data_IF_913426739367
#
_entry.id   IF_913426739367
#
_cell.length_a   1.000
_cell.length_b   1.000
_cell.length_c   1.000
_cell.angle_alpha   90.00
_cell.angle_beta   90.00
_cell.angle_gamma   90.00
#
_symmetry.space_group_name_H-M   'P 1'
#
loop_
_entity.id
_entity.type
_entity.pdbx_description
1 polymer ?
#
# COMPACT_ATOMS: atom_id res chain seq x y z
N UNK A 1 14.58 -5.80 -7.64
CA UNK A 1 16.21 -6.36 -6.86
C UNK A 1 15.99 -7.95 -6.93
N UNK A 2 14.97 -8.53 -6.81
CA UNK A 2 15.26 -9.98 -6.44
C UNK A 2 15.51 -10.55 -7.70
N UNK A 3 14.35 -10.64 -8.54
CA UNK A 3 14.34 -10.99 -10.03
C UNK A 3 15.59 -10.76 -10.56
N UNK A 4 16.32 -10.07 -10.23
CA UNK A 4 17.81 -9.42 -10.94
C UNK A 4 18.96 -9.77 -10.32
N UNK A 5 18.94 -10.33 -8.91
CA UNK A 5 19.77 -10.59 -8.28
C UNK A 5 19.84 -12.25 -7.42
N UNK A 6 19.04 -12.54 -7.37
CA UNK A 6 17.92 -14.03 -6.86
C UNK A 6 19.31 -15.40 -7.29
N UNK A 7 19.13 -15.56 -8.41
CA UNK A 7 20.25 -15.99 -9.57
C UNK A 7 22.17 -16.50 -8.45
N UNK A 8 21.92 -15.19 -8.04
CA UNK A 8 23.65 -15.12 -7.29
C UNK A 8 23.54 -15.76 -5.86
N UNK A 9 22.20 -16.01 -5.33
CA UNK A 9 21.94 -16.87 -4.28
C UNK A 9 21.38 -18.17 -4.38
N UNK A 10 21.58 -18.72 -5.68
CA UNK A 10 21.04 -19.89 -6.33
C UNK A 10 19.48 -20.19 -6.20
N UNK A 11 18.66 -19.09 -5.65
CA UNK A 11 17.49 -18.92 -6.66
C UNK A 11 16.96 -18.55 -7.87
N UNK A 12 16.15 -19.13 -8.36
CA UNK A 12 15.18 -19.16 -9.83
C UNK A 12 14.50 -17.89 -9.59
N UNK A 13 14.79 -17.16 -10.58
CA UNK A 13 14.04 -15.49 -10.76
C UNK A 13 12.42 -15.74 -11.96
N UNK A 14 12.76 -16.82 -12.18
CA UNK A 14 11.75 -17.28 -13.13
C UNK A 14 10.61 -18.14 -12.14
N UNK A 15 11.02 -18.78 -11.18
CA UNK A 15 10.08 -19.23 -10.37
C UNK A 15 9.69 -18.69 -8.54
N UNK A 16 9.58 -16.95 -8.35
CA UNK A 16 9.51 -16.87 -7.18
C UNK A 16 8.01 -16.36 -7.04
N UNK A 17 7.80 -17.09 -5.54
CA UNK A 17 6.74 -16.76 -5.19
C UNK A 17 6.00 -15.62 -4.00
N UNK A 18 5.66 -14.71 -3.96
CA UNK A 18 5.12 -13.83 -2.83
C UNK A 18 4.20 -14.31 -1.97
N UNK A 19 4.76 -14.20 -0.69
CA UNK A 19 3.53 -14.81 0.25
C UNK A 19 3.45 -13.51 1.22
N UNK A 20 2.22 -13.70 2.36
CA UNK A 20 1.71 -12.48 2.71
C UNK A 20 0.36 -12.57 3.39
N UNK A 21 0.73 -12.39 5.08
CA UNK A 21 -0.48 -12.26 6.23
C UNK A 21 -0.95 -11.00 6.52
N UNK A 22 -1.91 -10.27 6.82
CA UNK A 22 -2.85 -9.33 7.13
C UNK A 22 -2.50 -8.22 6.04
N UNK A 23 -2.05 -6.83 6.24
CA UNK A 23 -1.60 -6.07 5.71
C UNK A 23 -0.41 -6.88 4.74
N UNK A 24 0.37 -7.27 4.86
CA UNK A 24 1.18 -8.59 4.34
C UNK A 24 0.13 -8.84 3.04
N UNK A 25 -0.61 -9.54 3.37
CA UNK A 25 -1.58 -10.46 2.72
C UNK A 25 -2.46 -9.30 1.44
N UNK A 26 -2.45 -7.89 2.17
CA UNK A 26 -3.12 -7.35 1.16
C UNK A 26 -2.27 -6.79 0.36
N UNK A 27 -0.91 -6.33 0.44
CA UNK A 27 0.35 -6.39 -0.44
C UNK A 27 0.51 -7.14 -1.24
N UNK A 28 0.10 -8.65 -0.95
CA UNK A 28 0.43 -9.49 -1.82
C UNK A 28 -0.77 -9.30 -3.16
N UNK A 29 -1.76 -9.15 -2.65
CA UNK A 29 -3.03 -9.44 -3.05
C UNK A 29 -3.33 -7.86 -4.14
N UNK A 30 -2.82 -7.26 -3.63
CA UNK A 30 -2.66 -5.92 -4.94
C UNK A 30 -1.36 -5.65 -5.92
N UNK A 31 -0.33 -6.51 -5.25
CA UNK A 31 0.58 -6.48 -6.77
C UNK A 31 0.20 -7.27 -7.50
N UNK A 32 -0.63 -8.22 -7.04
CA UNK A 32 -1.20 -9.40 -8.44
C UNK A 32 -2.21 -8.40 -9.20
N UNK A 33 -3.04 -7.31 -8.89
CA UNK A 33 -3.80 -6.62 -9.71
C UNK A 33 -2.74 -5.41 -10.42
N UNK A 34 -1.62 -4.93 -10.09
CA UNK A 34 -0.91 -3.93 -10.59
C UNK A 34 0.38 -4.50 -11.86
N UNK A 35 0.04 -3.42 -12.82
CA UNK A 35 0.49 -4.09 -14.39
C UNK A 35 2.20 -3.62 -13.82
N UNK A 36 2.68 -2.82 -12.37
CA UNK A 36 3.91 -2.77 -12.83
C UNK A 36 5.10 -3.94 -12.18
N UNK A 37 3.95 -4.80 -11.38
CA UNK A 37 4.59 -6.31 -10.75
C UNK A 37 4.25 -7.39 -11.80
N UNK A 38 3.88 -6.83 -12.96
CA UNK A 38 4.09 -7.85 -13.85
C UNK A 38 5.24 -8.61 -14.36
N UNK A 39 5.19 -9.86 -14.25
CA UNK A 39 6.67 -10.90 -14.60
C UNK A 39 7.56 -10.82 -13.56
N UNK A 40 7.33 -10.42 -12.06
CA UNK A 40 7.96 -9.77 -10.93
C UNK A 40 8.42 -11.01 -10.30
N UNK A 41 6.91 -11.99 -10.15
CA UNK A 41 6.59 -13.11 -9.48
C UNK A 41 5.84 -14.02 -10.26
N UNK A 42 5.78 -15.15 -9.92
CA UNK A 42 4.81 -16.07 -10.83
C UNK A 42 3.59 -17.16 -9.62
N UNK A 43 3.59 -16.61 -8.38
CA UNK A 43 2.67 -17.54 -7.71
C UNK A 43 2.47 -16.28 -6.12
N UNK A 44 1.27 -16.40 -5.79
CA UNK A 44 0.79 -15.63 -4.58
C UNK A 44 0.26 -16.54 -3.58
N UNK A 45 0.91 -16.45 -2.26
CA UNK A 45 0.03 -17.06 -1.01
C UNK A 45 -0.52 -15.83 -0.59
N UNK A 46 -1.78 -15.80 -0.32
CA UNK A 46 -2.53 -14.90 0.69
C UNK A 46 -3.31 -15.13 2.16
N UNK A 47 -2.70 -14.83 3.06
CA UNK A 47 -3.07 -15.10 4.50
C UNK A 47 -3.72 -14.05 5.25
N UNK A 48 -5.27 -14.88 5.51
CA UNK A 48 -5.64 -13.63 6.43
C UNK A 48 -6.14 -12.22 6.01
N UNK A 49 -6.43 -12.59 4.28
CA UNK A 49 -6.10 -11.28 3.47
C UNK A 49 -7.45 -10.50 3.15
N UNK A 50 -7.56 -9.80 2.12
CA UNK A 50 -9.31 -9.00 1.62
C UNK A 50 -10.19 -9.93 2.25
N UNK A 51 -9.90 -11.08 1.25
CA UNK A 51 -11.83 -11.99 1.41
C UNK A 51 -11.95 -12.34 3.37
N UNK A 52 -10.77 -12.23 3.33
CA UNK A 52 -11.03 -13.17 5.10
C UNK A 52 -11.17 -11.92 5.92
N UNK A 53 -10.69 -10.47 6.12
CA UNK A 53 -11.11 -9.58 6.43
C UNK A 53 -12.42 -8.98 6.15
N UNK A 54 -13.09 -8.86 4.87
CA UNK A 54 -14.25 -8.76 4.37
C UNK A 54 -15.30 -10.06 5.09
N UNK A 55 -15.18 -11.01 5.02
CA UNK A 55 -15.70 -12.03 6.19
C UNK A 55 -15.73 -11.95 7.36
N UNK A 56 -15.01 -10.87 8.18
CA UNK A 56 -15.18 -10.10 9.80
C UNK A 56 -15.71 -8.62 9.85
N UNK A 57 -16.15 -8.27 8.71
CA UNK A 57 -16.52 -6.85 8.72
C UNK A 57 -15.13 -5.93 9.08
N UNK A 58 -14.30 -6.29 8.78
CA UNK A 58 -13.17 -5.94 9.01
C UNK A 58 -12.57 -4.90 7.66
N UNK A 59 -13.09 -4.94 6.61
CA UNK A 59 -12.81 -4.04 5.34
C UNK A 59 -14.50 -3.23 5.24
N UNK A 60 -13.71 -2.05 4.62
CA UNK A 60 -15.20 -1.17 4.67
C UNK A 60 -15.43 -1.93 2.43
N UNK A 61 -17.31 -1.43 2.34
CA UNK A 61 -17.69 -2.07 1.16
C UNK A 61 -16.93 -1.15 -0.02
N UNK A 62 -16.16 -0.05 0.08
CA UNK A 62 -15.21 0.59 -0.46
C UNK A 62 -14.13 0.12 -1.63
N UNK A 63 -13.84 -1.62 -1.18
CA UNK A 63 -13.08 -1.88 -1.92
C UNK A 63 -11.09 -1.58 -0.98
N UNK A 64 -10.08 -2.72 -1.37
CA UNK A 64 -8.96 -2.41 -0.60
C UNK A 64 -8.45 -1.22 -0.84
N UNK A 65 -8.53 -0.69 -1.80
CA UNK A 65 -7.62 0.40 -1.47
C UNK A 65 -8.49 1.56 -1.68
N UNK A 66 -8.29 2.90 -1.26
CA UNK A 66 -9.28 3.73 -1.25
C UNK A 66 -9.05 5.36 -2.65
N UNK A 67 -9.99 5.92 -2.41
CA UNK A 67 -9.75 6.76 -3.54
C UNK A 67 -8.64 8.03 -3.17
N UNK A 68 -7.66 8.08 -4.22
CA UNK A 68 -6.42 9.10 -4.54
C UNK A 68 -7.47 10.73 -3.82
N UNK A 69 -8.48 11.32 -4.35
CA UNK A 69 -8.84 12.37 -3.44
C UNK A 69 -9.13 12.70 -2.16
N UNK A 70 -9.63 11.66 -1.60
CA UNK A 70 -9.62 11.24 -0.26
C UNK A 70 -8.77 11.06 0.72
N UNK A 71 -7.64 10.20 0.24
CA UNK A 71 -6.27 10.82 0.45
C UNK A 71 -5.55 11.90 0.47
N UNK A 72 -5.60 12.55 -0.66
CA UNK A 72 -5.21 13.76 -0.71
C UNK A 72 -5.57 15.13 0.23
N UNK A 73 -7.17 14.53 0.31
CA UNK A 73 -7.72 15.69 1.20
C UNK A 73 -7.11 15.34 2.56
N UNK A 74 -7.12 14.06 3.06
CA UNK A 74 -6.65 13.42 4.31
C UNK A 74 -4.79 14.07 4.45
N UNK A 75 -4.19 14.14 3.71
CA UNK A 75 -2.83 14.15 3.90
C UNK A 75 -2.81 16.07 3.83
N UNK A 76 -4.08 16.77 2.85
CA UNK A 76 -3.82 18.03 3.41
C UNK A 76 -4.12 18.85 4.60
N UNK A 77 -5.12 18.17 4.99
CA UNK A 77 -5.96 18.10 6.25
C UNK A 77 -4.31 17.94 7.50
N UNK A 78 -3.51 17.00 7.40
CA UNK A 78 -2.74 16.49 7.90
C UNK A 78 -1.53 17.50 8.31
N UNK A 79 -0.99 18.33 6.93
CA UNK A 79 0.12 19.14 6.39
C UNK A 79 -0.65 20.49 7.21
N UNK A 80 -1.90 20.72 7.02
CA UNK A 80 -2.26 21.83 8.03
C UNK A 80 -2.32 21.94 9.40
N UNK A 81 -2.60 20.75 10.02
CA UNK A 81 -2.64 20.57 11.38
C UNK A 81 -0.88 20.92 12.10
N UNK A 82 -0.06 20.51 11.15
CA UNK A 82 1.82 20.84 11.61
C UNK A 82 1.91 22.21 10.99
N UNK A 83 0.95 23.08 10.61
CA UNK A 83 1.68 24.03 10.37
C UNK A 83 2.01 24.21 8.91
N UNK A 84 2.46 22.67 8.14
CA UNK A 84 3.17 22.99 6.98
C UNK A 84 2.05 23.56 5.39
N UNK A 85 2.66 23.89 4.93
CA UNK A 85 1.74 24.61 3.85
C UNK A 85 2.55 24.19 2.44
N UNK A 86 3.27 22.74 2.57
CA UNK A 86 4.09 22.24 1.26
C UNK A 86 4.59 20.86 1.76
N UNK A 87 4.91 20.01 0.85
CA UNK A 87 5.50 18.99 1.30
C UNK A 87 6.96 18.94 1.26
N UNK A 88 7.68 19.65 1.07
CA UNK A 88 8.81 19.90 0.98
C UNK A 88 9.07 20.66 3.02
N UNK A 89 8.10 21.11 3.73
CA UNK A 89 7.89 21.46 4.57
C UNK A 89 7.69 20.26 5.66
N UNK A 90 6.63 19.64 5.31
CA UNK A 90 6.49 18.46 5.78
C UNK A 90 7.56 17.65 6.11
N UNK A 91 8.57 17.72 5.06
CA UNK A 91 9.85 16.53 4.94
C UNK A 91 10.73 17.03 5.57
N UNK A 92 10.37 18.45 6.20
CA UNK A 92 11.71 19.37 6.92
C UNK A 92 11.31 19.04 8.61
N UNK A 93 10.34 18.59 8.62
CA UNK A 93 10.16 18.51 9.96
C UNK A 93 10.30 17.23 10.37
N UNK A 94 10.47 16.60 11.88
CA UNK A 94 11.35 15.83 12.45
C UNK A 94 9.70 14.52 12.44
N UNK A 95 10.49 13.49 12.39
CA UNK A 95 9.73 12.65 12.59
C UNK A 95 8.48 12.37 13.82
N UNK A 96 8.90 12.62 14.93
CA UNK A 96 8.34 13.01 16.03
C UNK A 96 7.29 13.59 15.88
N UNK A 97 7.60 14.79 15.25
CA UNK A 97 6.35 15.86 15.06
C UNK A 97 4.96 14.81 13.92
N UNK A 98 5.72 14.20 12.84
CA UNK A 98 5.25 13.90 12.08
C UNK A 98 3.94 12.82 12.78
N UNK A 99 4.54 12.07 13.82
CA UNK A 99 4.22 11.12 14.59
C UNK A 99 3.43 11.47 16.20
N UNK A 100 3.22 12.82 16.34
CA UNK A 100 2.82 13.71 17.33
C UNK A 100 1.15 13.74 17.18
N UNK A 101 0.28 13.48 18.58
CA UNK A 101 -0.88 13.58 18.50
C UNK A 101 -1.50 14.92 17.68
N UNK A 102 -1.11 15.96 17.89
CA UNK A 102 -1.48 17.33 16.80
C UNK A 102 -1.16 17.41 15.25
N UNK A 103 -0.59 15.88 15.18
CA UNK A 103 -0.65 15.59 13.26
C UNK A 103 -2.37 15.48 13.19
N UNK A 104 -3.03 14.50 13.80
CA UNK A 104 -4.25 14.07 13.72
C UNK A 104 -4.06 12.96 12.67
N UNK A 105 -5.33 12.40 12.06
CA UNK A 105 -5.08 11.08 11.62
C UNK A 105 -4.67 11.15 10.30
N UNK A 106 -4.27 10.50 9.11
CA UNK A 106 -4.28 10.54 7.95
C UNK A 106 -4.08 9.44 7.32
N UNK A 107 -4.73 9.09 6.25
CA UNK A 107 -5.04 8.13 5.39
C UNK A 107 -3.43 7.56 5.09
N UNK A 108 -3.12 6.39 5.29
CA UNK A 108 -1.73 5.44 5.08
C UNK A 108 -2.35 4.19 3.94
N UNK A 109 -2.88 4.11 3.88
CA UNK A 109 -3.36 2.79 3.04
C UNK A 109 -3.37 3.10 1.66
N UNK A 110 -3.31 2.01 0.73
CA UNK A 110 -3.05 1.83 -0.31
C UNK A 110 -4.23 2.79 -1.04
N UNK A 111 -4.27 3.26 -2.61
CA UNK A 111 -4.92 4.03 -2.82
C UNK A 111 -5.15 3.67 -4.82
N UNK A 112 -6.01 3.65 -5.13
CA UNK A 112 -6.36 3.72 -6.83
C UNK A 112 -5.99 5.16 -7.43
N UNK A 113 -4.35 5.13 -7.49
CA UNK A 113 -3.82 6.20 -8.53
C UNK A 113 -3.63 6.51 -9.24
N UNK A 114 -4.07 5.59 -10.34
CA UNK A 114 -4.05 5.42 -11.96
C UNK A 114 -1.78 4.68 -12.10
N UNK A 115 -1.41 4.44 -11.50
CA UNK A 115 -0.25 3.80 -11.71
C UNK A 115 0.53 2.41 -11.17
N UNK A 116 0.56 2.69 -9.97
CA UNK A 116 0.30 1.14 -9.00
C UNK A 116 -0.59 0.27 -9.08
N UNK A 117 -1.86 1.16 -9.50
CA UNK A 117 -3.33 0.24 -9.45
C UNK A 117 -4.31 1.40 -10.28
N UNK A 118 -4.37 1.27 -11.70
CA UNK A 118 -4.54 1.95 -12.97
C UNK A 118 -6.57 2.08 -12.31
N UNK A 119 -6.91 0.78 -11.57
CA UNK A 119 -8.32 0.44 -11.43
C UNK A 119 -8.47 -0.12 -10.36
N UNK A 120 -10.07 0.41 -9.43
CA UNK A 120 -10.48 -0.31 -8.51
C UNK A 120 -10.14 -2.07 -8.29
N UNK A 121 -9.83 -2.31 -7.45
CA UNK A 121 -9.29 -4.16 -7.16
C UNK A 121 -10.82 -4.55 -6.46
N UNK A 122 -11.81 -5.27 -6.97
CA UNK A 122 -12.64 -6.06 -6.33
C UNK A 122 -12.28 -7.72 -5.87
N UNK A 123 -12.81 -7.52 -4.41
CA UNK A 123 -12.39 -8.86 -3.03
C UNK A 123 -13.36 -9.57 -4.11
#
# INVERSE_FOLDING_TARGET
>A
WVRENIRQFGGDPDNVTIAGQSAGAMSVYLLTASPLAEGLFHRAIVQSGPGGLASFGMTSTSGLAGSLSDAEESGAQFAQNLGAESISELRSLPVDTLRSPAAGPVNLGPVVDGYFLPDPVET
#
